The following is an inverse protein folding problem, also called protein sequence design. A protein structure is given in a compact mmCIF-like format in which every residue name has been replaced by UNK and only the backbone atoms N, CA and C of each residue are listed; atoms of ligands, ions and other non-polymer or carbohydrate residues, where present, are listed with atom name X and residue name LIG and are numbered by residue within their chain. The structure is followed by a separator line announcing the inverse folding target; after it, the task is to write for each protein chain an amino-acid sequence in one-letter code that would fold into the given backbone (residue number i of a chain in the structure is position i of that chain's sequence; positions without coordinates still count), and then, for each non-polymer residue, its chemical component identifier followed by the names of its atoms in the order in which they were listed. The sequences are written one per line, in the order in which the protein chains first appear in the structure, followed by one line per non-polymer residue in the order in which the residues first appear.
data_IF_494415525886
#
_entry.id   IF_494415525886
#
_cell.length_a   1.000
_cell.length_b   1.000
_cell.length_c   1.000
_cell.angle_alpha   90.00
_cell.angle_beta   90.00
_cell.angle_gamma   90.00
#
_symmetry.space_group_name_H-M   'P 1'
#
loop_
_entity.id
_entity.type
_entity.pdbx_description
1 polymer ?
#
# COMPACT_ATOMS: atom_id res chain seq x y z
N UNK A 1 20.85 28.07 -6.76
CA UNK A 1 19.38 27.00 -6.36
C UNK A 1 19.81 26.18 -4.98
N UNK A 2 18.92 26.43 -4.31
CA UNK A 2 18.70 26.19 -2.70
C UNK A 2 18.73 24.97 -2.31
N UNK A 3 20.26 24.62 -1.52
CA UNK A 3 20.86 23.02 -1.19
C UNK A 3 20.01 22.38 0.01
N UNK A 4 18.88 22.58 0.32
CA UNK A 4 18.12 22.29 0.95
C UNK A 4 17.01 21.04 1.02
N UNK A 5 17.68 19.89 1.41
CA UNK A 5 16.68 18.67 1.24
C UNK A 5 15.68 19.01 2.91
N UNK A 6 14.48 18.85 2.57
CA UNK A 6 14.08 18.68 3.49
C UNK A 6 13.82 17.45 4.75
N UNK A 7 14.16 17.09 5.75
CA UNK A 7 14.50 15.86 6.77
C UNK A 7 13.34 15.19 6.49
N UNK A 8 12.93 13.86 5.92
CA UNK A 8 12.03 12.91 6.22
C UNK A 8 11.19 13.65 7.63
N UNK A 9 9.85 13.14 7.91
CA UNK A 9 9.34 13.05 8.90
C UNK A 9 10.06 11.56 9.88
N UNK A 10 10.34 11.66 11.19
CA UNK A 10 11.19 10.76 11.57
C UNK A 10 9.62 9.24 11.64
N UNK A 11 9.96 7.91 11.23
CA UNK A 11 8.96 6.79 11.23
C UNK A 11 9.05 6.28 12.50
N UNK A 12 7.92 5.83 12.81
CA UNK A 12 7.97 5.40 14.29
C UNK A 12 9.10 3.72 14.06
N UNK A 13 9.19 3.21 15.49
CA UNK A 13 9.71 1.97 15.88
C UNK A 13 8.69 0.60 15.20
N UNK A 14 7.68 1.19 16.42
CA UNK A 14 6.22 -0.16 15.67
C UNK A 14 5.34 0.70 15.05
N UNK A 15 4.87 -0.31 14.02
CA UNK A 15 3.22 0.13 13.57
C UNK A 15 2.40 -0.72 13.59
N UNK A 16 1.28 -0.38 14.39
CA UNK A 16 0.27 -1.42 14.74
C UNK A 16 -0.57 -1.68 13.43
N UNK A 17 -1.34 -2.49 12.78
CA UNK A 17 -2.63 -3.19 11.55
C UNK A 17 -3.28 -1.68 11.88
N UNK A 18 -3.62 -1.05 12.60
CA UNK A 18 -4.77 -0.14 12.85
C UNK A 18 -3.99 1.22 11.95
N UNK A 19 -3.18 1.32 12.62
CA UNK A 19 -2.09 2.70 12.38
C UNK A 19 -1.55 2.97 10.65
N UNK A 20 -1.23 1.72 10.19
CA UNK A 20 -1.02 1.20 8.59
C UNK A 20 -1.82 1.22 7.97
N UNK A 21 -3.09 0.96 8.02
CA UNK A 21 -4.40 1.09 7.65
C UNK A 21 -4.79 2.27 7.74
N UNK A 22 -4.93 3.02 8.84
CA UNK A 22 -5.13 4.66 8.99
C UNK A 22 -3.99 5.72 7.94
N UNK A 23 -2.75 5.33 8.14
CA UNK A 23 -1.49 6.17 7.08
C UNK A 23 -2.16 5.49 5.35
N UNK A 24 -2.20 4.41 5.29
CA UNK A 24 -2.54 3.80 4.08
C UNK A 24 -4.62 4.88 3.76
N UNK A 25 -5.29 4.82 4.41
CA UNK A 25 -6.13 5.66 3.67
C UNK A 25 -5.88 7.35 3.58
N UNK A 26 -5.03 8.08 4.80
CA UNK A 26 -4.85 9.49 4.63
C UNK A 26 -4.52 9.22 2.99
N UNK A 27 -3.44 8.43 2.14
CA UNK A 27 -2.60 8.63 1.39
C UNK A 27 -3.91 8.30 0.46
N UNK A 28 -4.47 7.13 0.12
CA UNK A 28 -5.82 7.16 -0.88
C UNK A 28 -6.40 8.51 -0.95
N UNK A 29 -6.85 8.90 0.14
CA UNK A 29 -7.71 9.95 0.03
C UNK A 29 -7.14 11.42 -0.48
N UNK A 30 -6.04 11.66 -0.31
CA UNK A 30 -5.19 12.72 -0.69
C UNK A 30 -4.61 11.93 -2.65
N UNK A 31 -5.11 10.89 -3.11
CA UNK A 31 -4.49 10.36 -4.41
C UNK A 31 -3.21 9.99 -4.84
N UNK A 32 -2.05 9.86 -3.27
CA UNK A 32 -0.91 9.75 -3.30
C UNK A 32 -0.98 7.93 -3.14
N UNK A 33 -1.52 7.14 -4.15
CA UNK A 33 -1.15 5.95 -4.63
C UNK A 33 -0.45 6.07 -5.85
N UNK A 34 0.61 4.46 -5.85
CA UNK A 34 1.38 3.97 -7.24
C UNK A 34 1.66 2.95 -6.89
N UNK A 35 1.68 2.87 -8.61
CA UNK A 35 1.54 1.07 -8.54
C UNK A 35 3.18 0.96 -9.26
N UNK A 36 3.45 0.19 -8.36
CA UNK A 36 5.03 -0.70 -9.26
C UNK A 36 4.47 -1.03 -10.59
N UNK A 37 5.56 -0.96 -11.51
CA UNK A 37 5.75 -1.22 -12.72
C UNK A 37 6.32 -3.15 -12.95
N UNK A 38 6.41 -3.66 -11.70
CA UNK A 38 6.31 -5.11 -11.48
C UNK A 38 4.43 -5.43 -11.82
N UNK A 39 3.47 -4.80 -11.37
CA UNK A 39 2.57 -4.97 -11.29
C UNK A 39 1.59 -4.75 -12.65
N UNK A 40 2.23 -3.79 -13.22
CA UNK A 40 2.04 -3.78 -14.69
C UNK A 40 2.30 -4.61 -15.90
N UNK A 41 3.83 -5.26 -15.34
CA UNK A 41 4.19 -6.31 -16.21
C UNK A 41 4.10 -7.65 -15.86
N UNK A 42 3.51 -8.17 -14.73
CA UNK A 42 3.34 -9.39 -14.48
C UNK A 42 1.76 -9.86 -14.25
N UNK A 43 0.98 -8.80 -14.47
CA UNK A 43 -0.76 -8.97 -14.22
C UNK A 43 -1.63 -8.74 -15.63
N UNK A 44 -0.82 -8.45 -17.02
CA UNK A 44 -2.20 -8.54 -17.88
C UNK A 44 -3.18 -9.75 -18.01
N UNK A 45 -3.14 -10.94 -17.44
CA UNK A 45 -4.08 -11.68 -17.65
C UNK A 45 -5.12 -11.91 -16.29
N UNK A 46 -4.65 -10.76 -15.35
CA UNK A 46 -5.09 -10.72 -14.09
C UNK A 46 -5.66 -9.39 -14.53
N UNK A 47 -7.81 -9.47 -14.37
CA UNK A 47 -8.28 -8.59 -14.51
C UNK A 47 -8.85 -7.75 -13.72
N UNK A 48 -7.48 -7.31 -13.04
CA UNK A 48 -8.13 -6.83 -11.63
C UNK A 48 -7.40 -5.00 -11.93
N UNK A 49 -8.61 -4.32 -11.98
CA UNK A 49 -8.57 -2.61 -12.03
C UNK A 49 -7.81 -2.29 -10.20
N UNK A 50 -7.55 -0.80 -11.27
CA UNK A 50 -7.13 0.17 -10.26
C UNK A 50 -8.03 0.37 -8.80
N UNK A 51 -8.89 0.19 -9.78
CA UNK A 51 -10.57 0.39 -8.92
C UNK A 51 -10.41 -0.80 -7.81
N UNK A 52 -10.21 -1.15 -8.32
CA UNK A 52 -10.46 -3.18 -7.24
C UNK A 52 -9.58 -2.85 -6.43
N UNK A 53 -7.85 -2.60 -6.54
CA UNK A 53 -7.38 -2.27 -5.72
C UNK A 53 -7.84 -0.98 -4.44
N UNK A 54 -7.96 0.29 -5.33
CA UNK A 54 -8.35 1.15 -4.34
C UNK A 54 -9.44 0.93 -3.52
N UNK A 55 -10.10 -0.12 -4.06
CA UNK A 55 -11.33 -0.66 -2.73
C UNK A 55 -10.65 -1.55 -1.84
N UNK A 56 -9.79 -2.01 -2.49
CA UNK A 56 -9.28 -3.11 -1.18
C UNK A 56 -8.37 -1.98 -0.22
N UNK A 57 -7.64 -1.62 -0.61
CA UNK A 57 -7.10 -0.43 0.12
C UNK A 57 -7.81 -0.04 1.03
N UNK A 58 -8.27 0.52 0.41
CA UNK A 58 -10.34 1.56 1.37
C UNK A 58 -10.83 0.22 3.01
N UNK A 59 -11.36 -0.69 2.34
CA UNK A 59 -12.80 -1.48 2.75
C UNK A 59 -12.03 -2.50 2.90
N UNK A 60 -10.49 -3.09 2.83
CA UNK A 60 -9.84 -4.50 3.46
C UNK A 60 -9.17 -4.07 4.49
N UNK A 61 -8.81 -5.38 4.87
CA UNK A 61 -8.44 -5.28 6.58
C UNK A 61 -6.79 -6.17 5.98
N UNK A 62 -6.17 -5.34 7.21
CA UNK A 62 -4.79 -5.73 7.44
C UNK A 62 -4.28 -6.91 7.69
N UNK A 63 -3.43 -7.98 7.48
CA UNK A 63 -3.62 -9.42 7.31
C UNK A 63 -2.54 -9.40 8.52
N UNK A 64 -1.60 -9.31 8.01
CA UNK A 64 -0.47 -9.03 8.67
C UNK A 64 0.32 -8.12 9.39
N UNK A 65 1.12 -8.23 10.66
CA UNK A 65 1.62 -6.92 11.64
C UNK A 65 2.34 -6.40 10.46
N UNK A 66 2.56 -4.85 9.68
CA UNK A 66 3.29 -3.98 9.38
C UNK A 66 4.72 -4.47 9.70
N UNK A 67 5.94 -4.48 8.61
CA UNK A 67 6.93 -4.39 8.95
C UNK A 67 8.16 -3.45 8.22
N UNK A 68 9.35 -3.02 8.46
CA UNK A 68 10.22 -2.46 7.61
C UNK A 68 10.48 -3.46 6.27
N UNK A 69 10.46 -2.92 5.59
CA UNK A 69 11.30 -3.50 4.05
C UNK A 69 12.78 -3.00 4.31
N UNK A 70 13.33 -3.87 3.45
CA UNK A 70 14.55 -3.91 2.98
C UNK A 70 15.07 -2.38 2.18
N UNK A 71 13.92 -1.37 1.68
CA UNK A 71 13.82 -0.03 1.04
C UNK A 71 13.66 0.95 2.40
N UNK A 72 13.10 0.28 3.41
CA UNK A 72 12.91 1.58 4.70
C UNK A 72 11.37 2.19 4.47
N UNK A 73 10.49 1.33 4.11
CA UNK A 73 8.91 1.62 3.36
C UNK A 73 8.93 0.75 4.58
N UNK A 74 7.45 0.87 5.14
CA UNK A 74 6.14 0.12 6.10
C UNK A 74 5.69 -1.01 4.99
N UNK A 75 5.80 -1.97 5.38
CA UNK A 75 4.90 -3.25 4.11
C UNK A 75 3.88 -3.66 5.41
N UNK A 76 3.04 -4.04 4.33
CA UNK A 76 1.60 -4.82 4.44
C UNK A 76 0.82 -5.57 3.62
N UNK A 77 0.24 -6.57 4.02
CA UNK A 77 -0.64 -7.28 3.70
C UNK A 77 -2.17 -6.87 3.53
N UNK A 78 -3.58 -6.05 2.55
CA UNK A 78 -4.29 -5.71 2.79
C UNK A 78 -5.59 -7.05 2.13
N UNK A 79 -6.56 -7.74 2.90
CA UNK A 79 -7.28 -8.75 2.44
C UNK A 79 -8.34 -7.60 2.09
N UNK A 80 -9.25 -7.90 1.06
CA UNK A 80 -10.52 -8.05 0.68
C UNK A 80 -11.47 -9.31 0.38
N UNK A 81 -12.47 -9.01 1.14
CA UNK A 81 -13.39 -10.34 0.10
C UNK A 81 -14.61 -9.51 -0.50
N UNK A 82 -14.97 -9.76 -1.94
CA UNK A 82 -16.11 -8.81 -2.25
C UNK A 82 -17.03 -10.23 -3.35
N UNK A 83 -18.14 -9.85 -2.77
CA UNK A 83 -18.95 -11.00 -3.08
C UNK A 83 -18.71 -12.05 -4.60
N UNK A 84 -17.99 -13.14 -3.83
CA UNK A 84 -17.62 -13.85 -4.94
C UNK A 84 -15.77 -13.85 -5.24
N UNK A 85 -15.34 -12.90 -4.94
CA UNK A 85 -14.21 -12.06 -5.25
C UNK A 85 -13.36 -11.67 -4.64
N UNK A 86 -12.13 -12.34 -4.34
CA UNK A 86 -10.78 -12.21 -3.36
C UNK A 86 -9.60 -11.08 -3.69
N UNK A 87 -9.56 -10.45 -3.06
CA UNK A 87 -8.20 -9.41 -3.32
C UNK A 87 -7.35 -9.43 -2.47
N UNK A 88 -6.20 -9.64 -2.43
CA UNK A 88 -5.09 -9.50 -1.41
C UNK A 88 -3.55 -8.45 -2.38
N UNK A 89 -3.58 -7.09 -1.83
CA UNK A 89 -2.67 -6.21 -2.46
C UNK A 89 -1.99 -5.89 -1.41
N UNK A 90 -0.28 -6.16 -1.49
CA UNK A 90 0.60 -6.05 -0.69
C UNK A 90 1.31 -4.16 -1.06
N UNK A 91 1.32 -3.83 0.09
CA UNK A 91 1.48 -2.51 -0.24
C UNK A 91 2.52 -1.98 0.51
N UNK A 92 3.38 -1.22 0.40
CA UNK A 92 4.73 -0.63 0.62
C UNK A 92 3.88 1.20 1.26
N UNK A 93 4.07 1.92 2.49
CA UNK A 93 3.65 2.62 2.71
C UNK A 93 5.27 3.57 2.87
N UNK A 94 5.92 4.55 2.05
CA UNK A 94 6.73 5.58 2.09
C UNK A 94 6.29 6.89 2.93
N UNK A 95 6.76 6.56 4.03
CA UNK A 95 6.35 7.42 5.15
C UNK A 95 5.65 8.87 5.14
N UNK A 96 4.36 9.07 5.33
CA UNK A 96 3.40 10.17 5.15
C UNK A 96 4.13 10.72 3.51
N UNK A 97 4.46 9.90 2.64
CA UNK A 97 4.56 10.24 1.07
C UNK A 97 3.88 9.61 -0.33
N UNK A 98 3.45 8.66 0.13
CA UNK A 98 2.58 7.53 -0.65
C UNK A 98 2.61 6.27 -0.41
N UNK A 99 1.24 5.51 -0.73
CA UNK A 99 1.33 4.52 -0.80
C UNK A 99 1.98 3.31 -2.18
N UNK A 100 2.80 2.94 -2.18
CA UNK A 100 3.03 1.75 -3.16
C UNK A 100 2.75 0.72 -3.20
N UNK A 101 1.79 0.25 -4.55
CA UNK A 101 1.15 -1.19 -4.30
C UNK A 101 2.07 -1.73 -5.00
N UNK A 102 2.76 -3.12 -4.49
CA UNK A 102 3.76 -4.01 -4.79
C UNK A 102 3.05 -5.01 -6.07
N UNK A 103 2.29 -5.59 -5.42
CA UNK A 103 1.54 -6.14 -5.84
C UNK A 103 0.21 -6.75 -5.77
N UNK A 104 -1.09 -6.82 -6.63
CA UNK A 104 -2.34 -7.15 -6.07
C UNK A 104 -2.43 -8.67 -6.79
N UNK A 105 -3.13 -9.96 -6.00
CA UNK A 105 -3.58 -10.86 -6.54
C UNK A 105 -5.01 -11.60 -5.88
N UNK A 106 -5.19 -12.53 -6.49
CA UNK A 106 -6.62 -13.63 -5.94
C UNK A 106 -5.87 -14.54 -5.27
N UNK A 107 -5.80 -14.86 -4.19
CA UNK A 107 -5.74 -15.81 -3.65
C UNK A 107 -5.49 -17.40 -4.12
#
# INVERSE_FOLDING_TARGET
MSNIIPMKAPQPKKLSRQEFKNHVLKLLETGQVKVTAHLRRDHPERAISFRQIEMCLEKGTVQTDPFLNAYGNWQGEIYRHMAGQELIVVAALEWEEQVIVITAFEP
#
